data_IF_625013735739
#
_entry.id   IF_625013735739
#
_cell.length_a   1.000
_cell.length_b   1.000
_cell.length_c   1.000
_cell.angle_alpha   90.00
_cell.angle_beta   90.00
_cell.angle_gamma   90.00
#
_symmetry.space_group_name_H-M   'P 1'
#
loop_
_entity.id
_entity.type
_entity.pdbx_description
1 polymer ?
#
# COMPACT_ATOMS: atom_id res chain seq x y z
N UNK A 1 2.33 14.50 20.41
CA UNK A 1 3.09 13.34 20.00
C UNK A 1 1.56 12.36 20.50
N UNK A 2 1.21 11.82 19.81
CA UNK A 2 0.20 11.14 19.63
C UNK A 2 0.54 9.32 19.33
N UNK A 3 0.18 8.38 19.79
CA UNK A 3 1.04 7.23 19.29
C UNK A 3 -0.64 6.69 18.68
N UNK A 4 0.38 6.77 17.43
CA UNK A 4 -0.27 5.55 16.40
C UNK A 4 0.01 4.40 16.50
N UNK A 5 0.42 3.29 17.72
CA UNK A 5 -0.10 2.70 17.39
C UNK A 5 -1.16 1.45 17.20
N UNK A 6 -1.36 0.65 16.06
CA UNK A 6 -2.18 -0.01 16.17
C UNK A 6 -3.80 -0.49 15.86
N UNK A 7 -3.47 0.31 14.70
CA UNK A 7 -5.01 -0.04 14.03
C UNK A 7 -4.81 -0.94 12.27
N UNK A 8 -4.78 -1.90 12.03
CA UNK A 8 -5.31 -2.98 11.21
C UNK A 8 -4.72 -2.22 9.58
N UNK A 9 -4.10 -2.79 9.41
CA UNK A 9 -3.67 -2.39 8.15
C UNK A 9 -4.02 -3.02 6.83
N UNK A 10 -4.99 -3.89 7.07
CA UNK A 10 -6.23 -4.46 5.98
C UNK A 10 -7.92 -3.51 5.93
N UNK A 11 -7.83 -2.71 7.14
CA UNK A 11 -8.95 -1.64 7.13
C UNK A 11 -8.18 -0.64 6.21
N UNK A 12 -7.30 -0.14 6.60
CA UNK A 12 -6.74 0.86 6.20
C UNK A 12 -6.78 1.17 4.49
N UNK A 13 -6.70 0.22 4.00
CA UNK A 13 -5.98 0.02 2.37
C UNK A 13 -7.55 0.36 1.33
N UNK A 14 -8.76 0.01 2.10
CA UNK A 14 -10.01 -0.02 1.83
C UNK A 14 -10.53 1.54 2.05
N UNK A 15 -9.81 2.39 2.58
CA UNK A 15 -10.52 3.46 2.86
C UNK A 15 -9.35 4.81 2.79
N UNK A 16 -8.40 4.63 2.40
CA UNK A 16 -7.23 5.94 1.73
C UNK A 16 -8.00 6.55 0.56
N UNK A 17 -8.85 5.51 -0.28
CA UNK A 17 -8.75 6.63 -1.77
C UNK A 17 -9.91 7.66 -1.19
N UNK A 18 -9.45 8.93 -1.54
CA UNK A 18 -10.09 10.26 -1.63
C UNK A 18 -9.12 10.89 -0.07
N UNK A 19 -8.65 10.30 0.57
CA UNK A 19 -8.26 11.04 1.73
C UNK A 19 -7.32 12.05 1.44
N UNK A 20 -6.32 11.85 0.40
CA UNK A 20 -5.05 12.93 -0.12
C UNK A 20 -6.03 13.75 -0.94
N UNK A 21 -5.79 14.87 -0.98
CA UNK A 21 -5.54 15.87 -2.09
C UNK A 21 -3.95 16.71 -1.95
N UNK A 22 -3.76 17.04 -3.50
CA UNK A 22 -2.46 17.54 -3.86
C UNK A 22 -3.05 19.06 -4.38
N UNK A 23 -1.77 19.80 -3.46
CA UNK A 23 -1.94 21.50 -3.95
C UNK A 23 -2.02 21.54 -5.44
N UNK A 24 -3.20 22.77 -5.86
CA UNK A 24 -2.94 23.20 -7.23
C UNK A 24 -1.83 23.65 -7.90
N UNK A 25 -0.66 23.91 -7.24
CA UNK A 25 0.50 24.27 -7.38
C UNK A 25 1.10 23.17 -8.43
N UNK A 26 0.79 21.81 -8.62
CA UNK A 26 1.60 20.56 -9.05
C UNK A 26 1.03 20.60 -10.47
N UNK A 27 -0.32 21.48 -10.69
CA UNK A 27 -0.71 21.18 -12.12
C UNK A 27 0.23 21.99 -13.47
N UNK A 28 0.29 20.77 -14.46
CA UNK A 28 0.89 21.10 -15.58
C UNK A 28 2.51 20.61 -14.99
N UNK A 29 2.86 20.42 -13.86
CA UNK A 29 4.27 19.71 -12.98
C UNK A 29 4.66 18.24 -13.31
N UNK A 30 6.01 17.78 -13.53
CA UNK A 30 6.74 16.51 -13.07
C UNK A 30 6.58 16.81 -11.90
N UNK A 31 6.48 14.92 -11.20
CA UNK A 31 6.38 15.06 -9.91
C UNK A 31 7.38 13.67 -9.79
N UNK A 32 8.08 13.30 -8.57
CA UNK A 32 8.68 12.53 -8.08
C UNK A 32 7.91 12.63 -6.86
N UNK A 33 7.56 11.56 -6.38
CA UNK A 33 7.45 10.99 -4.87
C UNK A 33 7.99 10.47 -4.22
N UNK A 34 8.59 10.88 -2.92
CA UNK A 34 9.28 9.88 -1.60
C UNK A 34 8.60 9.88 -0.86
N UNK A 35 8.66 9.21 0.16
CA UNK A 35 8.34 8.64 1.64
C UNK A 35 9.59 7.55 2.06
N UNK A 36 9.42 7.74 3.19
CA UNK A 36 10.41 6.67 3.95
C UNK A 36 10.40 5.64 4.09
N UNK A 37 9.33 4.47 4.48
CA UNK A 37 8.84 3.09 4.29
C UNK A 37 7.57 2.93 2.88
N UNK A 38 7.76 2.16 2.42
CA UNK A 38 6.28 1.72 1.59
C UNK A 38 5.91 0.03 2.26
N UNK A 39 5.38 -0.06 2.54
CA UNK A 39 4.71 -1.02 3.07
C UNK A 39 3.75 -1.96 1.80
N UNK A 40 2.83 -1.84 1.55
CA UNK A 40 1.52 -2.13 0.55
C UNK A 40 1.88 -1.31 -0.77
N UNK A 41 2.19 0.24 -0.72
CA UNK A 41 2.25 1.39 -1.31
C UNK A 41 0.74 1.75 -1.75
N UNK A 42 -0.48 1.34 -0.65
CA UNK A 42 -1.52 2.14 -0.79
C UNK A 42 -1.34 3.66 -0.63
N UNK A 43 -0.50 4.14 0.39
CA UNK A 43 -0.37 5.77 0.29
C UNK A 43 0.26 6.13 -0.67
N UNK A 44 1.46 5.79 -1.06
CA UNK A 44 1.51 6.03 -2.75
C UNK A 44 0.71 6.03 -3.74
N UNK A 45 -0.15 4.97 -4.05
CA UNK A 45 -1.09 5.18 -5.17
C UNK A 45 -2.34 6.11 -5.02
N UNK A 46 -2.73 5.98 -3.32
CA UNK A 46 -3.47 7.84 -3.15
C UNK A 46 -2.68 8.95 -3.76
N UNK A 47 -1.56 9.23 -3.16
CA UNK A 47 -0.36 10.36 -3.51
C UNK A 47 -0.83 10.80 -5.13
N UNK A 48 -0.42 9.52 -5.89
CA UNK A 48 -0.68 9.57 -7.17
C UNK A 48 -1.81 9.80 -7.90
N UNK A 49 -2.93 9.16 -7.04
CA UNK A 49 -4.11 9.57 -7.89
C UNK A 49 -4.24 11.00 -7.65
N UNK A 50 -4.06 11.73 -5.79
CA UNK A 50 -4.53 13.05 -5.62
C UNK A 50 -3.63 14.28 -6.73
N UNK A 51 -2.46 13.46 -7.00
CA UNK A 51 -1.22 14.48 -7.86
C UNK A 51 -1.91 14.39 -9.58
N UNK A 52 -2.02 13.60 -9.90
CA UNK A 52 -3.01 13.31 -11.28
C UNK A 52 -4.64 14.17 -11.53
N UNK A 53 -5.18 13.60 -10.37
CA UNK A 53 -6.34 14.78 -10.21
C UNK A 53 -6.03 16.27 -10.46
N UNK A 54 -5.38 16.32 -9.33
CA UNK A 54 -4.39 18.35 -9.90
C UNK A 54 -3.66 18.72 -10.88
N UNK A 55 -3.80 17.62 -11.81
CA UNK A 55 -3.38 17.96 -12.92
C UNK A 55 -1.62 17.86 -13.37
N UNK A 56 -0.80 17.49 -12.34
CA UNK A 56 0.78 17.14 -12.00
C UNK A 56 0.38 15.85 -13.02
N UNK A 57 2.23 15.50 -12.92
CA UNK A 57 2.29 14.27 -13.76
C UNK A 57 3.70 13.00 -12.55
N UNK A 58 3.16 12.17 -12.32
CA UNK A 58 4.29 11.17 -10.83
C UNK A 58 5.26 10.66 -11.82
N UNK A 59 5.94 10.74 -11.98
CA UNK A 59 7.18 9.61 -13.04
C UNK A 59 7.94 9.16 -12.13
N UNK A 60 8.02 9.22 -10.60
CA UNK A 60 8.65 8.39 -10.64
C UNK A 60 8.47 7.98 -8.70
N UNK A 61 8.13 7.46 -8.09
CA UNK A 61 7.94 6.79 -6.79
C UNK A 61 9.43 5.83 -6.01
N UNK A 62 10.24 6.91 -4.96
CA UNK A 62 11.21 6.70 -4.08
C UNK A 62 11.07 6.15 -2.60
N UNK A 63 11.22 5.15 -2.07
CA UNK A 63 11.37 4.81 -0.78
C UNK A 63 12.52 4.39 0.28
N UNK A 64 13.20 4.95 1.18
CA UNK A 64 14.31 4.30 1.86
C UNK A 64 14.26 2.94 1.71
N UNK A 65 12.79 1.88 2.36
CA UNK A 65 12.49 0.84 2.83
C UNK A 65 11.76 0.60 2.07
N UNK A 66 11.21 -1.05 1.78
CA UNK A 66 10.34 -1.70 1.47
C UNK A 66 10.06 -3.14 2.12
N UNK A 67 8.80 -3.17 2.90
CA UNK A 67 8.34 -4.24 3.63
C UNK A 67 6.79 -4.94 2.86
N UNK A 68 7.53 -5.50 2.12
CA UNK A 68 6.33 -6.46 1.17
C UNK A 68 5.63 -7.12 2.38
N UNK A 69 4.03 -7.24 2.15
CA UNK A 69 3.55 -8.35 3.13
C UNK A 69 4.40 -9.95 2.33
N UNK A 70 4.41 -10.70 2.96
CA UNK A 70 4.77 -12.14 3.10
C UNK A 70 3.03 -12.46 2.70
N UNK A 71 2.90 -13.24 1.55
CA UNK A 71 1.71 -13.73 1.38
C UNK A 71 2.17 -15.31 2.15
N UNK A 72 1.76 -15.24 3.35
CA UNK A 72 1.60 -17.00 4.02
C UNK A 72 1.26 -18.14 3.26
N UNK A 73 2.21 -18.96 2.47
CA UNK A 73 1.78 -19.99 1.64
C UNK A 73 0.54 -20.70 2.65
N UNK A 74 -0.33 -21.15 1.82
CA UNK A 74 -1.85 -21.70 2.22
C UNK A 74 -1.04 -23.41 2.41
N UNK A 75 -1.25 -23.65 3.91
CA UNK A 75 -0.82 -25.14 4.27
C UNK A 75 -1.64 -25.90 3.48
N UNK A 76 -2.08 -26.07 2.20
CA UNK A 76 -2.26 -27.76 1.94
C UNK A 76 -1.28 -28.66 2.40
N UNK A 77 -1.84 -29.21 3.21
CA UNK A 77 -1.26 -30.81 3.94
C UNK A 77 -2.24 -31.30 4.78
N UNK A 78 -3.58 -30.97 4.39
CA UNK A 78 -3.66 -32.20 5.70
C UNK A 78 -5.54 -32.63 5.09
N UNK A 79 -5.13 -33.50 3.84
CA UNK A 79 -5.71 -34.52 3.47
C UNK A 79 -5.04 -35.87 4.13
N UNK A 80 -5.66 -36.05 5.34
CA UNK A 80 -5.74 -37.00 6.16
C UNK A 80 -6.10 -38.52 5.06
N UNK A 81 -4.73 -39.17 4.50
CA UNK A 81 -4.85 -40.53 3.90
C UNK A 81 -4.19 -41.68 5.23
N UNK A 82 -4.81 -42.01 6.24
CA UNK A 82 -4.28 -43.20 6.79
C UNK A 82 -5.66 -44.34 6.73
N UNK A 83 -4.85 -45.23 5.67
CA UNK A 83 -4.87 -46.70 5.90
C UNK A 83 -4.89 -47.27 6.82
N UNK A 84 -6.69 -48.01 7.11
CA UNK A 84 -6.63 -48.72 7.77
C UNK A 84 -7.33 -50.33 7.11
N UNK A 85 -7.02 -50.97 6.23
CA UNK A 85 -6.67 -52.37 6.00
C UNK A 85 -7.64 -53.17 7.85
N UNK A 86 -8.52 -53.85 7.90
CA UNK A 86 -9.10 -54.59 8.49
C UNK A 86 -10.01 -54.49 9.20
#
# INVERSE_FOLDING_TARGET
>A
MRDAVGLSSAQRARNISGVMRASRDVAGQVVVLADDIVTTGATMREAVRAIEAAGGVVVARAAIAATPRRFREEQGESLHNGTEVS
#
